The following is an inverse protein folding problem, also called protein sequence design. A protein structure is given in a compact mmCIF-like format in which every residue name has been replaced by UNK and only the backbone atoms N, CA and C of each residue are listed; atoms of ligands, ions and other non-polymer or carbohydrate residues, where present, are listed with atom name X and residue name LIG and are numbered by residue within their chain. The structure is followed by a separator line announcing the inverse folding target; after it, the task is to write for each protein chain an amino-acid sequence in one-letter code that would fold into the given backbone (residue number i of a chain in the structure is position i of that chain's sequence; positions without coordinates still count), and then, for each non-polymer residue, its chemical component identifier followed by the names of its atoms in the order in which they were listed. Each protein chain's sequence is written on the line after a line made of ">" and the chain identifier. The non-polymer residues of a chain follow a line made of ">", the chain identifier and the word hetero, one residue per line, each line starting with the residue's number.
data_IF_206919719935
#
_entry.id   IF_206919719935
#
_cell.length_a   1.000
_cell.length_b   1.000
_cell.length_c   1.000
_cell.angle_alpha   90.00
_cell.angle_beta   90.00
_cell.angle_gamma   90.00
#
_symmetry.space_group_name_H-M   'P 1'
#
loop_
_entity.id
_entity.type
_entity.pdbx_description
1 polymer ?
#
# COMPACT_ATOMS: atom_id res chain seq x y z
N UNK A 1 0.28 0.01 -18.18
CA UNK A 1 0.74 1.48 -17.62
C UNK A 1 -0.46 2.31 -18.77
N UNK A 2 -0.40 3.67 -18.58
CA UNK A 2 -1.72 4.25 -19.36
C UNK A 2 -0.60 6.13 -18.75
N UNK A 3 -0.24 6.04 -19.92
CA UNK A 3 -0.05 7.54 -19.60
C UNK A 3 -0.83 8.89 -20.15
N UNK A 4 -0.81 10.05 -19.72
CA UNK A 4 -1.74 10.94 -20.20
C UNK A 4 -1.26 12.45 -20.13
N UNK A 5 -1.08 13.26 -21.33
CA UNK A 5 -0.34 14.64 -21.28
C UNK A 5 -1.37 15.26 -20.92
N UNK A 6 -2.78 15.46 -21.32
CA UNK A 6 -3.85 16.10 -21.38
C UNK A 6 -3.93 16.50 -23.00
N UNK A 7 -3.71 15.62 -23.87
CA UNK A 7 -4.38 15.58 -25.24
C UNK A 7 -4.32 13.89 -25.56
N UNK A 8 -3.03 13.61 -25.31
CA UNK A 8 -2.89 12.02 -25.77
C UNK A 8 -2.97 10.63 -24.72
N UNK A 9 -3.05 9.48 -24.58
CA UNK A 9 -3.23 8.68 -23.98
C UNK A 9 -2.28 8.00 -24.66
N UNK A 10 -0.87 7.62 -24.22
CA UNK A 10 0.03 6.35 -23.82
C UNK A 10 0.02 4.98 -23.52
N UNK A 11 -0.47 4.51 -24.48
CA UNK A 11 0.10 2.59 -23.27
C UNK A 11 1.30 2.44 -23.60
N UNK A 12 1.61 1.38 -22.56
CA UNK A 12 2.69 0.82 -22.38
C UNK A 12 2.43 -0.70 -21.82
N UNK A 13 2.86 -1.46 -22.59
CA UNK A 13 2.95 -3.57 -22.51
C UNK A 13 3.84 -3.27 -21.48
N UNK A 14 3.72 -3.79 -19.93
CA UNK A 14 4.52 -4.06 -19.14
C UNK A 14 4.89 -5.57 -19.07
N UNK A 15 6.31 -5.80 -19.22
CA UNK A 15 7.33 -7.02 -19.36
C UNK A 15 6.75 -7.64 -18.04
N UNK A 16 7.38 -8.96 -18.63
CA UNK A 16 7.24 -10.00 -17.24
C UNK A 16 6.03 -10.45 -16.36
N UNK A 17 4.67 -10.04 -16.95
CA UNK A 17 3.78 -10.41 -16.37
C UNK A 17 3.35 -11.54 -16.85
N UNK A 18 2.85 -12.24 -16.10
CA UNK A 18 1.50 -13.44 -16.25
C UNK A 18 0.36 -13.28 -16.47
N UNK A 19 0.10 -13.22 -17.85
CA UNK A 19 -1.38 -12.89 -18.69
C UNK A 19 -2.48 -13.07 -17.72
N UNK A 20 -2.08 -14.41 -17.28
CA UNK A 20 -3.76 -14.80 -16.58
C UNK A 20 -4.02 -14.27 -15.36
N UNK A 21 -2.69 -13.20 -14.24
CA UNK A 21 -3.13 -12.92 -13.30
C UNK A 21 -4.06 -11.43 -13.51
N UNK A 22 -5.27 -11.49 -12.49
CA UNK A 22 -5.83 -9.84 -12.87
C UNK A 22 -5.50 -9.56 -11.70
N UNK A 23 -5.95 -8.23 -12.01
CA UNK A 23 -5.69 -6.92 -10.86
C UNK A 23 -4.28 -7.19 -10.55
N UNK A 24 -2.93 -6.93 -10.64
CA UNK A 24 -1.85 -7.22 -10.95
C UNK A 24 -0.95 -6.29 -10.36
N UNK A 25 -1.46 -4.87 -10.35
CA UNK A 25 -1.41 -3.93 -9.18
C UNK A 25 -2.49 -3.07 -9.16
N UNK A 26 -2.00 -2.39 -7.96
CA UNK A 26 -3.35 -1.47 -7.07
C UNK A 26 -2.70 -0.32 -6.75
N UNK A 27 -1.75 -0.33 -6.46
CA UNK A 27 -1.03 1.08 -6.04
C UNK A 27 0.89 1.47 -6.84
N UNK A 28 0.76 2.86 -7.15
CA UNK A 28 2.12 3.32 -8.06
C UNK A 28 2.45 4.13 -6.98
N UNK A 29 3.45 3.84 -6.79
CA UNK A 29 4.46 5.43 -6.03
C UNK A 29 5.26 6.04 -7.44
N UNK A 30 5.24 7.20 -7.31
CA UNK A 30 6.02 8.37 -7.64
C UNK A 30 7.65 8.63 -7.04
N UNK A 31 8.35 8.22 -7.60
CA UNK A 31 10.23 8.46 -7.08
C UNK A 31 10.82 9.17 -7.79
N UNK A 32 11.17 10.55 -8.20
CA UNK A 32 11.26 11.29 -9.12
C UNK A 32 10.97 10.97 -10.43
N UNK A 33 11.64 10.16 -11.69
CA UNK A 33 10.97 9.72 -12.83
C UNK A 33 10.36 8.66 -12.75
N UNK A 34 11.14 8.04 -11.26
CA UNK A 34 10.17 6.54 -11.88
C UNK A 34 8.82 6.31 -11.29
N UNK A 35 8.28 5.11 -11.42
CA UNK A 35 7.05 5.05 -11.07
C UNK A 35 6.61 3.14 -10.39
N UNK A 36 6.87 2.97 -9.16
CA UNK A 36 7.06 1.79 -8.62
C UNK A 36 5.59 1.04 -8.35
N UNK A 37 5.45 0.31 -9.25
CA UNK A 37 3.86 -0.19 -9.12
C UNK A 37 4.01 -1.84 -8.17
N UNK A 38 3.09 -1.94 -7.05
CA UNK A 38 3.20 -2.87 -6.25
C UNK A 38 2.14 -3.74 -6.57
N UNK A 39 2.74 -4.94 -6.34
CA UNK A 39 1.88 -6.09 -6.56
C UNK A 39 0.95 -6.47 -5.90
N UNK A 40 -0.59 -6.90 -6.54
CA UNK A 40 -1.79 -7.37 -5.91
C UNK A 40 -1.46 -8.73 -6.00
N UNK A 41 -2.11 -8.96 -7.19
CA UNK A 41 -2.31 -10.36 -7.60
C UNK A 41 -3.41 -11.34 -7.23
N UNK A 42 -5.13 -10.53 -8.06
CA UNK A 42 -5.82 -11.28 -7.39
C UNK A 42 -5.97 -12.98 -7.02
N UNK A 43 -5.49 -13.57 -7.95
CA UNK A 43 -5.58 -15.18 -8.02
C UNK A 43 -4.35 -15.60 -7.54
N UNK A 44 -2.94 -15.01 -8.34
CA UNK A 44 -1.66 -15.84 -7.98
C UNK A 44 -0.83 -14.39 -7.49
N UNK A 45 -0.31 -15.10 -6.62
CA UNK A 45 0.76 -13.96 -6.12
C UNK A 45 1.89 -13.53 -7.58
N UNK A 46 1.74 -11.99 -7.81
CA UNK A 46 2.33 -11.01 -8.51
C UNK A 46 4.01 -11.13 -7.76
N UNK A 47 4.89 -11.29 -7.95
CA UNK A 47 6.46 -11.65 -6.77
C UNK A 47 7.35 -10.30 -7.70
N UNK A 48 6.88 -9.97 -7.83
CA UNK A 48 7.99 -8.25 -8.09
C UNK A 48 7.63 -6.98 -8.25
N UNK A 49 7.82 -5.88 -7.82
CA UNK A 49 7.75 -4.39 -7.65
C UNK A 49 8.38 -4.45 -9.22
N UNK A 50 7.52 -3.31 -9.88
CA UNK A 50 7.71 -2.70 -11.58
C UNK A 50 8.27 -1.75 -11.23
N UNK A 51 9.23 -1.04 -11.50
CA UNK A 51 9.79 0.14 -11.70
C UNK A 51 9.64 0.74 -13.50
N UNK A 52 8.81 1.66 -13.75
CA UNK A 52 8.91 2.16 -14.91
C UNK A 52 9.93 3.38 -14.73
N UNK A 53 10.64 4.12 -15.71
CA UNK A 53 11.32 4.99 -15.54
C UNK A 53 10.66 5.66 -16.85
N UNK A 54 10.47 6.75 -16.37
CA UNK A 54 9.52 7.92 -17.49
C UNK A 54 10.34 8.53 -18.74
N UNK A 55 11.52 8.53 -18.21
CA UNK A 55 12.92 9.53 -19.11
C UNK A 55 12.93 8.41 -20.49
N UNK A 56 13.65 6.81 -20.05
CA UNK A 56 14.20 6.43 -20.77
C UNK A 56 13.03 5.28 -21.14
N UNK A 57 11.62 5.25 -20.80
CA UNK A 57 10.87 4.25 -21.18
C UNK A 57 10.97 2.94 -20.80
N UNK A 58 11.63 3.07 -19.80
CA UNK A 58 12.37 1.07 -19.60
C UNK A 58 11.35 0.85 -18.23
N UNK A 59 11.26 -0.50 -18.41
CA UNK A 59 10.65 -1.44 -17.44
C UNK A 59 12.27 -2.03 -16.33
N UNK A 60 11.90 -2.18 -15.34
CA UNK A 60 12.81 -2.97 -14.53
C UNK A 60 11.72 -3.73 -13.34
N UNK A 61 11.81 -5.10 -13.78
CA UNK A 61 11.48 -5.85 -12.35
C UNK A 61 12.00 -6.34 -11.26
N UNK A 62 11.70 -6.22 -9.90
CA UNK A 62 12.54 -6.28 -9.16
C UNK A 62 11.79 -7.33 -7.75
N UNK A 63 12.45 -8.94 -8.11
CA UNK A 63 11.50 -9.73 -7.27
C UNK A 63 11.89 -9.82 -5.96
N UNK A 64 10.36 -10.38 -5.59
CA UNK A 64 10.20 -10.54 -4.01
C UNK A 64 10.17 -12.02 -3.86
N UNK A 65 11.20 -12.10 -3.21
CA UNK A 65 11.40 -13.81 -2.72
C UNK A 65 10.82 -13.92 -1.46
N UNK A 66 10.14 -15.37 -1.29
CA UNK A 66 9.21 -15.43 -0.25
C UNK A 66 8.01 -15.07 0.43
N UNK A 67 7.40 -14.05 -0.78
CA UNK A 67 6.04 -13.57 -1.10
C UNK A 67 5.62 -14.41 -1.89
N UNK A 68 4.58 -15.53 -1.63
CA UNK A 68 3.97 -16.73 -2.69
C UNK A 68 2.05 -16.41 -2.15
N UNK A 69 1.58 -15.70 -2.05
CA UNK A 69 0.28 -15.13 -1.77
C UNK A 69 -0.30 -14.12 -2.58
N UNK A 70 -1.56 -14.26 -2.78
CA UNK A 70 -2.63 -13.11 -3.20
C UNK A 70 -2.84 -12.29 -2.30
N UNK A 71 -3.68 -10.54 -3.03
CA UNK A 71 -3.57 -9.51 -2.84
C UNK A 71 -2.88 -9.35 -1.58
N UNK A 72 -1.79 -9.52 -1.98
CA UNK A 72 -0.70 -8.57 -1.38
C UNK A 72 -0.75 -7.25 -0.52
N UNK A 73 -0.21 -6.39 -1.59
CA UNK A 73 -0.15 -4.74 -0.90
C UNK A 73 -0.96 -4.12 -1.91
N UNK A 74 -2.00 -3.13 -1.26
CA UNK A 74 -2.95 -2.24 -1.73
C UNK A 74 -2.55 -1.14 -1.07
N UNK A 75 -1.64 -0.86 -0.65
CA UNK A 75 -1.46 0.45 0.45
C UNK A 75 -0.11 0.58 0.32
N UNK A 76 0.39 1.50 -0.10
CA UNK A 76 2.15 1.96 -0.30
C UNK A 76 2.17 2.99 0.28
N UNK A 77 3.41 3.75 1.33
CA UNK A 77 3.93 4.97 1.46
C UNK A 77 5.40 5.28 1.14
N UNK A 78 5.58 6.06 0.72
CA UNK A 78 7.37 6.65 0.83
C UNK A 78 7.80 7.32 1.73
N UNK A 79 8.41 7.00 2.44
CA UNK A 79 9.86 7.51 3.39
C UNK A 79 10.60 7.58 3.04
N UNK A 80 11.42 8.78 2.34
CA UNK A 80 12.46 9.22 2.14
C UNK A 80 12.65 8.11 0.60
N UNK A 81 13.50 7.37 1.14
CA UNK A 81 13.71 6.15 -0.66
C UNK A 81 13.16 5.04 -0.30
N UNK A 82 12.33 4.91 0.90
CA UNK A 82 11.82 3.34 1.26
C UNK A 82 10.35 3.36 1.36
N UNK A 83 10.07 2.32 0.35
CA UNK A 83 8.56 2.25 0.27
C UNK A 83 8.07 1.25 1.04
N UNK A 84 7.28 1.44 2.31
CA UNK A 84 6.55 0.62 3.00
C UNK A 84 5.32 0.10 2.62
N UNK A 85 5.55 -1.10 2.62
CA UNK A 85 3.63 -1.47 1.72
C UNK A 85 2.94 -2.64 2.58
N UNK A 86 2.16 -2.50 3.44
CA UNK A 86 1.05 -3.12 3.76
C UNK A 86 0.13 -4.29 3.41
N UNK A 87 -0.25 -5.58 4.14
CA UNK A 87 -0.69 -6.41 3.14
C UNK A 87 -2.27 -5.92 3.32
N UNK A 88 -3.25 -6.10 1.67
CA UNK A 88 -4.32 -6.47 2.27
C UNK A 88 -4.53 -7.60 3.01
N UNK A 89 -4.20 -8.64 2.23
CA UNK A 89 -4.62 -9.49 3.03
C UNK A 89 -5.80 -10.26 2.38
N UNK A 90 -5.69 -11.71 2.69
CA UNK A 90 -6.75 -12.65 2.11
C UNK A 90 -6.91 -13.84 3.11
N UNK A 91 -7.89 -14.43 3.98
CA UNK A 91 -7.77 -14.60 4.94
C UNK A 91 -7.76 -16.07 5.34
N UNK A 92 -7.70 -16.69 4.48
CA UNK A 92 -7.29 -18.31 3.42
C UNK A 92 -5.64 -18.52 3.35
N UNK A 93 -4.63 -17.36 3.83
CA UNK A 93 -3.35 -17.37 3.50
C UNK A 93 -2.80 -16.74 4.95
N UNK A 94 -2.06 -17.93 5.32
CA UNK A 94 -1.18 -17.89 6.32
C UNK A 94 -0.49 -16.53 6.97
N UNK A 95 0.07 -16.46 5.94
CA UNK A 95 1.62 -15.27 5.48
C UNK A 95 0.65 -13.82 5.48
N UNK A 96 -0.48 -13.62 5.38
CA UNK A 96 -1.36 -12.24 5.16
C UNK A 96 -1.14 -11.20 6.02
N UNK A 97 -0.03 -10.92 7.02
CA UNK A 97 0.45 -10.10 7.82
C UNK A 97 1.94 -9.63 7.30
N UNK A 98 2.37 -10.30 6.45
CA UNK A 98 4.00 -9.66 5.42
C UNK A 98 3.89 -8.22 5.10
N UNK A 99 4.84 -7.86 5.27
CA UNK A 99 4.40 -6.09 5.00
C UNK A 99 5.97 -5.94 3.82
N UNK A 100 5.87 -5.67 3.55
CA UNK A 100 7.01 -5.02 2.13
C UNK A 100 7.96 -3.55 2.58
N UNK A 101 9.52 -3.52 2.94
CA UNK A 101 9.76 -2.77 2.81
C UNK A 101 10.80 -2.78 1.51
N UNK A 102 11.25 -1.52 0.43
CA UNK A 102 11.89 -2.01 -0.69
C UNK A 102 12.41 -0.35 -0.48
N UNK A 103 13.40 -0.48 -0.84
CA UNK A 103 14.40 0.27 -1.49
C UNK A 103 14.69 0.59 -3.00
N UNK A 104 13.83 1.60 -2.89
CA UNK A 104 14.16 2.58 -4.82
C UNK A 104 15.40 2.74 -5.02
N UNK A 105 16.23 2.93 -4.48
CA UNK A 105 17.44 3.14 -5.07
C UNK A 105 18.35 1.76 -5.38
N UNK A 106 18.57 0.77 -4.60
CA UNK A 106 19.47 -0.46 -4.16
C UNK A 106 18.30 -1.17 -4.85
N UNK A 107 16.93 -1.26 -5.44
CA UNK A 107 16.11 -2.34 -5.36
C UNK A 107 16.08 -3.26 -5.11
N UNK A 108 16.07 -3.90 -3.43
CA UNK A 108 16.08 -4.01 -2.61
C UNK A 108 15.22 -3.94 -1.52
N UNK A 109 14.60 -5.25 -1.09
CA UNK A 109 13.82 -5.84 -0.22
C UNK A 109 13.62 -6.58 0.77
N UNK A 110 12.82 -5.94 1.75
CA UNK A 110 13.25 -6.67 3.15
C UNK A 110 11.65 -6.85 3.77
N UNK A 111 11.38 -8.05 4.51
CA UNK A 111 10.06 -8.72 4.48
C UNK A 111 9.70 -8.09 6.11
N UNK A 112 8.56 -7.63 6.51
CA UNK A 112 8.60 -7.44 8.37
C UNK A 112 7.05 -8.00 8.87
N UNK A 113 7.22 -8.56 9.71
CA UNK A 113 4.84 -9.27 9.98
C UNK A 113 4.84 -8.05 11.03
N UNK A 114 3.73 -7.39 10.68
CA UNK A 114 2.79 -6.88 12.02
C UNK A 114 2.26 -7.95 12.93
N UNK A 115 1.43 -7.76 13.60
CA UNK A 115 0.81 -8.53 14.78
C UNK A 115 -0.41 -9.05 13.89
N UNK A 116 -0.20 -10.24 13.80
CA UNK A 116 -1.89 -11.46 13.49
C UNK A 116 -2.68 -11.41 14.25
N UNK A 117 -2.60 -10.45 15.14
CA UNK A 117 -3.99 -9.88 15.97
C UNK A 117 -4.79 -8.83 15.06
N UNK A 118 -4.32 -8.85 13.94
CA UNK A 118 -5.38 -7.67 13.16
C UNK A 118 -5.93 -8.29 11.85
N UNK A 119 -6.88 -9.52 12.60
CA UNK A 119 -7.68 -10.47 11.89
C UNK A 119 -8.55 -9.44 11.03
N UNK A 120 -8.72 -10.52 9.94
CA UNK A 120 -9.59 -10.41 9.03
C UNK A 120 -9.20 -10.02 7.62
N UNK A 121 -10.44 -10.24 6.88
CA UNK A 121 -10.36 -9.60 5.07
C UNK A 121 -10.07 -7.69 5.16
N UNK A 122 -9.46 -7.67 4.09
CA UNK A 122 -9.19 -6.27 3.65
C UNK A 122 -8.60 -5.11 4.63
N UNK A 123 -7.44 -6.01 5.15
CA UNK A 123 -6.68 -5.19 6.19
C UNK A 123 -6.56 -3.64 6.05
N UNK A 124 -5.39 -3.39 5.00
CA UNK A 124 -4.92 -2.05 5.05
C UNK A 124 -5.46 -1.45 3.06
N UNK A 125 -6.13 -0.58 3.03
CA UNK A 125 -6.46 -0.03 1.61
C UNK A 125 -5.53 1.23 1.13
N UNK A 126 -5.31 1.63 2.30
CA UNK A 126 -5.07 3.69 1.79
C UNK A 126 -3.56 3.39 2.66
N UNK A 127 -2.95 4.19 2.44
CA UNK A 127 -1.82 4.96 3.60
C UNK A 127 -1.45 6.39 3.39
N UNK A 128 -0.28 6.99 3.91
CA UNK A 128 -0.26 8.24 3.67
C UNK A 128 1.08 8.67 4.26
N UNK A 129 1.80 9.74 4.16
CA UNK A 129 2.82 9.53 4.69
C UNK A 129 2.68 11.25 5.30
N UNK A 130 2.94 11.10 6.50
CA UNK A 130 2.79 12.21 7.59
C UNK A 130 3.95 11.99 8.40
N UNK A 131 4.38 13.82 8.10
CA UNK A 131 6.13 13.95 8.45
C UNK A 131 6.84 12.83 7.98
N UNK A 132 7.84 12.13 8.98
CA UNK A 132 8.96 10.80 8.75
C UNK A 132 7.98 9.69 9.00
N UNK A 133 6.69 9.24 9.49
CA UNK A 133 6.11 8.07 9.41
C UNK A 133 5.28 7.49 8.38
N UNK A 134 4.43 6.74 8.08
CA UNK A 134 3.75 6.39 7.14
C UNK A 134 2.50 5.38 8.27
N UNK A 135 0.90 6.19 7.86
CA UNK A 135 -0.44 6.18 8.40
C UNK A 135 -0.78 5.06 7.61
N UNK A 136 -1.21 3.66 8.30
CA UNK A 136 -2.20 2.77 7.24
C UNK A 136 -3.39 2.97 7.59
N UNK A 137 -4.37 3.20 6.69
CA UNK A 137 -5.74 2.92 7.31
C UNK A 137 -6.37 1.86 6.89
N UNK A 138 -7.54 0.93 7.82
CA UNK A 138 -8.44 0.01 7.39
C UNK A 138 -8.81 0.26 6.74
N UNK A 139 -9.86 -0.57 6.05
CA UNK A 139 -10.66 -0.83 5.43
C UNK A 139 -11.77 -1.70 5.29
N UNK A 140 -11.84 -2.66 5.46
CA UNK A 140 -12.48 -3.73 5.74
C UNK A 140 -12.66 -4.23 7.08
N UNK A 141 -11.98 -4.43 8.30
CA UNK A 141 -11.99 -5.12 9.24
C UNK A 141 -12.19 -4.13 10.61
N UNK A 142 -13.24 -4.52 11.19
CA UNK A 142 -13.54 -3.52 12.69
C UNK A 142 -13.03 -3.75 13.63
N UNK A 143 -11.53 -4.90 13.57
CA UNK A 143 -10.77 -4.51 14.48
C UNK A 143 -9.52 -4.46 14.31
N UNK A 144 -8.97 -4.26 12.80
CA UNK A 144 -8.19 -3.17 12.59
C UNK A 144 -7.63 -1.99 12.78
N UNK A 145 -6.22 -2.35 13.61
CA UNK A 145 -6.02 -0.79 14.07
C UNK A 145 -5.75 0.54 12.48
N UNK A 146 -5.21 1.50 12.91
CA UNK A 146 -4.58 2.72 12.23
C UNK A 146 -3.20 2.24 13.04
N UNK A 147 -2.63 1.61 12.13
CA UNK A 147 -0.79 1.48 11.99
C UNK A 147 -0.03 2.39 11.41
N UNK A 148 0.85 2.67 12.16
CA UNK A 148 1.78 3.90 12.00
C UNK A 148 3.28 3.15 12.01
N UNK A 149 4.25 3.24 11.28
CA UNK A 149 5.11 2.76 11.05
C UNK A 149 6.14 4.00 10.52
N UNK A 150 7.37 3.71 11.08
CA UNK A 150 8.99 4.14 10.43
C UNK A 150 9.67 4.02 9.47
N UNK A 151 10.59 4.75 8.99
CA UNK A 151 11.66 4.60 8.13
C UNK A 151 11.84 2.71 8.12
N UNK A 152 12.19 2.46 9.37
CA UNK A 152 12.76 1.17 9.83
C UNK A 152 12.34 -0.01 9.77
N UNK A 153 10.85 -0.06 9.42
CA UNK A 153 9.77 -0.73 9.18
C UNK A 153 9.47 -1.06 10.39
N UNK A 154 9.39 0.06 12.01
CA UNK A 154 8.81 -0.04 12.81
C UNK A 154 7.79 0.16 13.22
N UNK A 155 6.68 -0.71 14.16
CA UNK A 155 5.83 -0.19 14.57
C UNK A 155 5.74 1.24 15.41
N UNK A 156 5.58 2.01 15.13
CA UNK A 156 5.66 3.18 16.58
C UNK A 156 4.15 3.55 16.77
N UNK A 157 3.19 3.38 16.62
CA UNK A 157 1.64 3.34 17.04
C UNK A 157 0.61 2.56 16.25
N UNK A 158 -0.45 2.57 17.51
CA UNK A 158 -1.70 1.64 17.03
C UNK A 158 -2.74 2.45 16.96
N UNK A 159 -3.31 2.94 16.79
CA UNK A 159 -4.83 3.75 16.87
C UNK A 159 -6.04 2.72 16.47
N UNK A 160 -6.28 2.18 18.04
CA UNK A 160 -7.80 1.33 17.52
C UNK A 160 -8.93 1.86 17.69
N UNK A 161 -9.70 2.37 16.77
CA UNK A 161 -10.90 2.52 16.33
C UNK A 161 -12.04 1.09 16.01
N UNK A 162 -13.31 1.05 16.63
CA UNK A 162 -14.39 -1.00 16.52
C UNK A 162 -14.77 -0.45 15.74
N UNK A 163 -15.41 -1.23 14.91
CA UNK A 163 -16.88 -0.61 13.57
C UNK A 163 -17.27 -0.20 12.97
N UNK A 164 -15.58 0.81 12.42
CA UNK A 164 -15.34 1.99 11.59
C UNK A 164 -14.96 1.64 10.23
N UNK A 165 -14.67 2.12 9.23
CA UNK A 165 -13.80 2.33 7.88
C UNK A 165 -13.38 3.78 7.56
N UNK A 166 -12.12 3.58 6.85
CA UNK A 166 -11.70 4.27 6.52
C UNK A 166 -12.04 4.57 5.61
N UNK A 167 -11.92 6.38 4.60
CA UNK A 167 -11.82 6.13 3.14
C UNK A 167 -10.19 6.66 2.79
N UNK A 168 -10.03 7.10 1.80
CA UNK A 168 -8.69 7.43 1.38
C UNK A 168 -8.06 8.76 1.74
N UNK A 169 -6.83 9.13 3.09
CA UNK A 169 -6.20 10.12 4.01
C UNK A 169 -5.84 10.98 2.78
N UNK A 170 -5.77 12.38 2.69
CA UNK A 170 -5.12 13.55 2.79
C UNK A 170 -4.45 14.11 3.57
N UNK A 171 -3.33 14.44 3.20
CA UNK A 171 -2.92 15.36 3.96
C UNK A 171 -2.87 17.22 3.64
N UNK A 172 -3.22 17.81 4.58
CA UNK A 172 -3.79 19.73 4.12
C UNK A 172 -3.10 20.23 5.38
N UNK A 173 -2.52 21.66 5.48
CA UNK A 173 -2.29 22.20 6.27
C UNK A 173 -1.62 21.96 7.87
N UNK A 174 -0.97 20.48 7.85
CA UNK A 174 -0.03 19.68 8.60
C UNK A 174 -1.21 18.95 9.59
N UNK A 175 -2.64 18.43 9.23
CA UNK A 175 -3.06 17.42 9.43
C UNK A 175 -3.31 16.56 8.70
N UNK A 176 -3.99 15.65 8.90
CA UNK A 176 -4.37 13.79 8.03
C UNK A 176 -5.92 14.40 7.83
N UNK A 177 -6.52 14.22 7.30
CA UNK A 177 -8.03 14.50 7.17
C UNK A 177 -8.53 12.90 6.33
N UNK A 178 -9.81 12.41 6.77
CA UNK A 178 -9.86 11.00 6.86
C UNK A 178 -11.45 11.16 6.85
N UNK A 179 -12.32 10.55 5.82
CA UNK A 179 -13.61 10.20 6.12
C UNK A 179 -13.80 8.71 6.67
N UNK A 180 -14.10 9.01 7.98
CA UNK A 180 -14.57 7.57 8.88
C UNK A 180 -16.15 7.30 8.36
N UNK A 181 -16.53 6.32 8.43
CA UNK A 181 -17.54 5.65 8.08
C UNK A 181 -18.15 4.07 9.53
N UNK A 182 -18.97 5.38 10.35
CA UNK A 182 -19.23 4.02 11.99
C UNK A 182 -20.16 3.31 11.03
N UNK A 183 -19.46 2.07 11.27
CA UNK A 183 -20.49 0.64 10.64
C UNK A 183 -22.13 0.43 11.49
N UNK A 184 -22.07 0.98 12.89
CA UNK A 184 -22.99 0.48 14.03
C UNK A 184 -24.04 1.80 13.67
N UNK A 185 -23.56 3.05 13.49
CA UNK A 185 -24.64 3.97 13.12
C UNK A 185 -25.04 4.81 11.62
N UNK A 186 -24.03 3.84 11.02
CA UNK A 186 -24.04 3.96 9.38
C UNK A 186 -23.58 5.79 9.60
N UNK A 187 -22.77 6.41 10.27
CA UNK A 187 -22.85 8.00 9.94
C UNK A 187 -21.75 8.32 9.04
N UNK A 188 -21.48 8.91 8.51
CA UNK A 188 -19.93 9.74 8.16
C UNK A 188 -19.67 10.63 8.62
N UNK A 189 -18.32 10.45 9.19
CA UNK A 189 -17.45 11.90 9.70
C UNK A 189 -15.97 12.15 9.21
N UNK A 190 -15.91 13.62 8.75
CA UNK A 190 -14.60 14.16 8.56
C UNK A 190 -13.79 13.71 9.70
N UNK A 191 -12.70 12.90 9.98
CA UNK A 191 -12.06 12.91 11.19
C UNK A 191 -10.37 13.46 10.90
N UNK A 192 -10.14 14.20 11.53
CA UNK A 192 -8.83 15.55 11.58
C UNK A 192 -7.76 14.25 12.98
N UNK A 193 -6.51 14.11 12.38
CA UNK A 193 -5.83 13.57 12.92
C UNK A 193 -4.50 14.20 12.96
N UNK A 194 -4.30 14.90 14.28
CA UNK A 194 -3.14 15.60 14.73
C UNK A 194 -1.71 14.59 15.62
N UNK A 195 -0.40 14.99 14.94
CA UNK A 195 0.70 14.14 15.81
C UNK A 195 0.91 14.69 17.36
N UNK A 196 -0.10 15.86 17.93
CA UNK A 196 0.12 16.34 19.26
C UNK A 196 -0.81 15.54 20.27
#
# INVERSE_FOLDING_TARGET
>A
LLSFDGNTIQEYEVPYINKNITRKFTDCIVVGNKLFALPFGETQGMNAVIEFDTVTNNFKAHNLSGIDFAKKYNAGVLLNKTIIALPYGDEHVSDSNLCLKFDTDSGESEQFKINQSFGGKYRFRSGIKYFDEAYFFPAGTPTCPIVVINEQGQITNELHEKNVLFGRPIVFDGYIYVIKVDLTTKTHKLCIYDRN
#
